data_IF_312245473048
#
_entry.id   IF_312245473048
#
_cell.length_a   1.000
_cell.length_b   1.000
_cell.length_c   1.000
_cell.angle_alpha   90.00
_cell.angle_beta   90.00
_cell.angle_gamma   90.00
#
_symmetry.space_group_name_H-M   'P 1'
#
loop_
_entity.id
_entity.type
_entity.pdbx_description
1 polymer ?
#
# COMPACT_ATOMS: atom_id res chain seq x y z
N UNK A 1 22.35 1.31 0.90
CA UNK A 1 20.70 0.91 1.12
C UNK A 1 20.33 2.47 2.04
N UNK A 2 21.60 3.18 2.99
CA UNK A 2 20.73 4.68 3.46
C UNK A 2 20.63 5.35 2.50
N UNK A 3 21.30 5.19 1.46
CA UNK A 3 20.49 6.25 0.15
C UNK A 3 19.44 6.27 -0.50
N UNK A 4 18.97 4.54 -0.79
CA UNK A 4 17.69 3.90 -0.62
C UNK A 4 16.46 4.21 0.14
N UNK A 5 16.67 4.00 1.08
CA UNK A 5 15.90 4.74 2.00
C UNK A 5 15.52 5.98 1.74
N UNK A 6 16.69 7.04 1.79
CA UNK A 6 16.57 8.26 1.39
C UNK A 6 15.74 8.73 -0.04
N UNK A 7 15.61 8.33 -0.82
CA UNK A 7 15.05 7.82 -2.23
C UNK A 7 13.86 7.77 -2.01
N UNK A 8 13.14 6.44 -1.63
CA UNK A 8 11.94 6.14 -1.12
C UNK A 8 11.42 6.83 -0.38
N UNK A 9 11.69 7.39 0.30
CA UNK A 9 10.89 8.42 1.23
C UNK A 9 10.75 9.96 0.23
N UNK A 10 11.99 10.36 -0.01
CA UNK A 10 11.81 11.76 -0.33
C UNK A 10 11.12 11.22 -1.88
N UNK A 11 10.81 10.33 -2.44
CA UNK A 11 9.86 10.40 -3.39
C UNK A 11 8.04 10.50 -3.22
N UNK A 12 8.30 9.40 -1.92
CA UNK A 12 7.11 9.29 -1.08
C UNK A 12 6.53 10.62 -0.82
N UNK A 13 7.08 11.46 -0.12
CA UNK A 13 6.91 12.86 0.54
C UNK A 13 6.34 13.70 -1.07
N UNK A 14 7.51 13.96 -1.87
CA UNK A 14 7.11 14.60 -3.36
C UNK A 14 5.37 13.95 -3.60
N UNK A 15 5.49 12.54 -3.90
CA UNK A 15 3.86 12.42 -4.89
C UNK A 15 3.02 12.64 -3.95
N UNK A 16 2.94 13.14 -2.27
CA UNK A 16 2.11 13.28 -0.96
C UNK A 16 1.77 14.83 -1.59
N UNK A 17 3.05 15.48 -1.70
CA UNK A 17 2.86 16.79 -2.36
C UNK A 17 1.93 17.26 -3.49
N UNK A 18 2.65 16.31 -4.45
CA UNK A 18 1.47 16.75 -5.77
C UNK A 18 0.22 16.37 -5.29
N UNK A 19 0.06 14.90 -5.06
CA UNK A 19 -1.48 14.72 -4.45
C UNK A 19 -2.27 15.97 -3.63
N UNK A 20 -1.98 16.24 -2.53
CA UNK A 20 -2.83 17.81 -2.37
C UNK A 20 -2.40 18.79 -3.10
N UNK A 21 -1.88 19.25 -4.26
CA UNK A 21 -1.78 20.48 -4.30
C UNK A 21 -2.29 20.74 -5.59
N UNK A 22 -3.10 19.61 -6.33
CA UNK A 22 -4.14 19.73 -7.34
C UNK A 22 -3.70 20.07 -8.84
N UNK A 23 -2.77 20.02 -9.40
CA UNK A 23 -2.28 20.62 -10.12
C UNK A 23 -2.38 19.99 -11.14
N UNK A 24 -3.62 19.58 -12.20
CA UNK A 24 -4.09 18.95 -13.32
C UNK A 24 -3.30 18.82 -14.86
N UNK A 25 -2.31 19.94 -15.17
CA UNK A 25 -1.77 19.58 -16.77
C UNK A 25 -0.47 19.33 -16.58
N UNK A 26 -0.02 18.47 -15.87
CA UNK A 26 1.44 18.18 -15.34
C UNK A 26 1.71 16.75 -14.59
N UNK A 27 0.61 16.38 -14.20
CA UNK A 27 0.45 15.25 -13.60
C UNK A 27 0.47 14.34 -13.82
N UNK A 28 0.24 14.20 -15.46
CA UNK A 28 0.66 12.70 -16.69
C UNK A 28 2.21 12.49 -16.67
N UNK A 29 2.59 13.32 -17.11
CA UNK A 29 4.55 13.47 -16.81
C UNK A 29 5.62 13.58 -15.98
N UNK A 30 4.54 14.28 -14.77
CA UNK A 30 5.37 13.26 -13.45
C UNK A 30 5.05 12.30 -12.45
N UNK A 31 3.98 11.57 -12.99
CA UNK A 31 3.50 10.16 -12.34
C UNK A 31 4.14 9.60 -13.63
N UNK A 32 4.32 9.56 -14.83
CA UNK A 32 4.82 8.51 -15.66
C UNK A 32 6.71 8.49 -14.82
N UNK A 33 7.37 9.81 -15.32
CA UNK A 33 8.46 9.87 -14.57
C UNK A 33 8.57 9.59 -12.82
N UNK A 34 7.68 9.32 -12.28
CA UNK A 34 7.82 8.49 -11.29
C UNK A 34 7.36 7.12 -11.28
N UNK A 35 6.67 6.45 -12.00
CA UNK A 35 6.24 5.26 -12.03
C UNK A 35 7.61 4.68 -12.93
N UNK A 36 8.62 5.27 -13.63
CA UNK A 36 9.81 4.86 -14.24
C UNK A 36 11.00 4.97 -13.11
N UNK A 37 11.07 5.72 -12.34
CA UNK A 37 11.82 5.74 -11.29
C UNK A 37 11.72 5.30 -10.66
N UNK A 38 10.54 4.64 -9.97
CA UNK A 38 10.24 3.50 -9.07
C UNK A 38 10.45 1.95 -9.38
N UNK A 39 10.13 1.79 -11.01
CA UNK A 39 10.48 0.56 -11.12
C UNK A 39 12.43 0.57 -11.00
N UNK A 40 12.80 1.28 -11.79
CA UNK A 40 14.36 1.57 -11.30
C UNK A 40 14.91 1.28 -10.07
N UNK A 41 13.83 2.09 -8.71
CA UNK A 41 14.16 1.01 -7.57
C UNK A 41 13.88 0.01 -7.22
N UNK A 42 12.80 -0.80 -7.24
CA UNK A 42 12.36 -1.60 -7.12
C UNK A 42 13.54 -2.80 -7.97
N UNK A 43 13.93 -2.52 -9.16
CA UNK A 43 15.01 -3.28 -9.18
C UNK A 43 16.12 -3.32 -7.89
N UNK A 44 16.60 -2.31 -7.96
CA UNK A 44 17.69 -2.24 -6.74
C UNK A 44 17.58 -3.35 -5.48
N UNK A 45 15.76 -2.79 -5.15
CA UNK A 45 15.52 -3.96 -3.68
C UNK A 45 15.83 -5.44 -4.24
N UNK A 46 15.69 -5.84 -5.16
CA UNK A 46 16.02 -7.12 -5.79
C UNK A 46 16.87 -7.79 -5.67
N UNK A 47 18.34 -6.95 -5.51
CA UNK A 47 19.44 -7.56 -4.58
C UNK A 47 19.41 -7.19 -3.38
N UNK A 48 18.64 -6.95 -2.22
CA UNK A 48 19.13 -6.38 -1.11
C UNK A 48 18.35 -7.63 -0.19
N UNK A 49 19.37 -8.29 1.13
CA UNK A 49 18.33 -9.76 1.59
C UNK A 49 17.61 -8.62 2.53
N UNK A 50 16.46 -9.01 2.47
CA UNK A 50 15.47 -8.66 3.24
C UNK A 50 15.31 -8.05 4.97
N UNK A 51 16.21 -9.40 5.50
CA UNK A 51 16.71 -9.09 6.81
C UNK A 51 17.39 -7.58 6.33
N UNK A 52 18.73 -7.33 5.95
CA UNK A 52 19.20 -5.97 6.21
C UNK A 52 18.45 -4.83 5.79
N UNK A 53 17.63 -4.60 5.17
CA UNK A 53 16.57 -3.59 5.11
C UNK A 53 15.92 -3.18 6.14
N UNK A 54 15.31 -4.81 6.64
CA UNK A 54 13.99 -4.38 7.55
C UNK A 54 14.88 -4.33 9.06
N UNK A 55 16.23 -4.57 9.12
CA UNK A 55 17.60 -3.91 10.34
C UNK A 55 17.43 -2.05 10.11
N UNK A 56 17.68 -2.15 8.69
CA UNK A 56 17.84 -0.55 8.44
C UNK A 56 16.17 0.14 8.90
N UNK A 57 15.20 -0.52 8.60
CA UNK A 57 14.00 0.18 8.90
C UNK A 57 13.72 0.51 10.02
N UNK A 58 13.79 -0.19 11.46
CA UNK A 58 14.14 -0.50 12.83
C UNK A 58 14.44 0.53 13.24
N UNK A 59 16.16 0.69 12.42
CA UNK A 59 16.87 2.11 13.39
C UNK A 59 16.72 3.29 12.98
N UNK A 60 15.82 3.42 11.92
CA UNK A 60 15.81 4.51 10.84
C UNK A 60 13.71 4.89 11.54
N UNK A 61 13.33 3.87 12.22
CA UNK A 61 11.95 4.28 12.73
C UNK A 61 10.98 4.26 11.61
N UNK A 62 10.57 2.83 11.56
CA UNK A 62 9.69 2.06 10.94
C UNK A 62 8.33 3.15 10.34
N UNK A 63 8.39 2.96 8.65
CA UNK A 63 7.78 3.73 8.24
C UNK A 63 7.04 2.88 7.04
N UNK A 64 5.61 3.29 6.58
CA UNK A 64 4.15 2.64 5.81
C UNK A 64 5.16 1.75 4.51
N UNK A 65 6.21 3.23 3.68
CA UNK A 65 7.08 2.56 2.83
C UNK A 65 8.17 1.85 3.16
N UNK A 66 8.49 2.34 4.07
CA UNK A 66 9.92 1.02 4.37
C UNK A 66 8.92 -0.15 4.26
N UNK A 67 7.97 -0.76 5.14
CA UNK A 67 7.28 -2.21 5.65
C UNK A 67 6.86 -2.40 3.73
N UNK A 68 6.80 -1.27 2.82
CA UNK A 68 6.35 -1.98 1.91
C UNK A 68 7.64 -2.21 0.83
N UNK A 69 8.55 -1.86 1.17
CA UNK A 69 9.75 -1.89 0.46
C UNK A 69 10.29 -3.12 0.13
N UNK A 70 10.06 -4.16 1.81
CA UNK A 70 10.48 -5.03 2.18
C UNK A 70 9.90 -6.42 1.07
N UNK A 71 9.20 -6.06 0.47
CA UNK A 71 8.30 -6.96 -0.65
C UNK A 71 8.63 -7.20 -1.88
N UNK A 72 10.38 -6.07 -1.99
CA UNK A 72 10.74 -6.06 -3.16
C UNK A 72 12.11 -6.93 -2.69
N UNK A 73 12.63 -7.09 -1.44
CA UNK A 73 13.71 -7.27 -1.41
C UNK A 73 13.94 -8.96 -1.53
N UNK A 74 15.57 -9.45 -1.84
CA UNK A 74 16.13 -10.64 -1.94
C UNK A 74 15.20 -11.77 -1.11
N UNK A 75 15.07 -12.27 -1.34
CA UNK A 75 14.33 -13.79 -0.02
C UNK A 75 13.49 -12.91 0.65
N UNK A 76 12.93 -12.18 0.48
CA UNK A 76 11.68 -11.66 1.24
C UNK A 76 10.49 -12.81 1.58
N UNK A 77 10.05 -13.01 2.61
CA UNK A 77 9.14 -14.12 3.07
C UNK A 77 7.68 -13.11 3.62
N UNK A 78 6.55 -14.02 3.11
CA UNK A 78 5.27 -13.44 3.57
C UNK A 78 5.25 -12.90 4.85
N UNK A 79 6.07 -13.71 5.66
CA UNK A 79 6.00 -13.81 7.34
C UNK A 79 6.69 -12.13 8.08
N UNK A 80 7.57 -12.26 7.39
CA UNK A 80 8.72 -11.14 7.12
C UNK A 80 8.04 -9.32 6.77
N UNK A 81 7.57 -9.70 5.67
CA UNK A 81 6.68 -8.19 5.14
C UNK A 81 5.51 -7.75 6.07
N UNK A 82 5.10 -9.22 6.43
CA UNK A 82 3.33 -8.81 6.73
C UNK A 82 4.12 -8.55 8.69
N UNK A 83 5.38 -8.86 9.01
CA UNK A 83 5.97 -8.41 10.04
C UNK A 83 5.80 -7.10 10.15
N UNK A 84 7.01 -6.67 9.08
CA UNK A 84 6.75 -4.99 8.84
C UNK A 84 5.41 -4.10 9.07
N UNK A 85 4.53 -4.53 8.42
CA UNK A 85 3.71 -3.63 8.45
C UNK A 85 3.00 -3.42 9.53
N UNK A 86 2.90 -4.66 10.43
CA UNK A 86 2.24 -5.29 11.78
C UNK A 86 2.88 -4.15 12.88
N UNK A 87 4.38 -3.91 12.60
CA UNK A 87 5.08 -3.06 13.57
C UNK A 87 4.11 -1.54 14.04
N UNK A 88 3.53 -1.30 12.96
CA UNK A 88 2.76 -0.13 12.24
C UNK A 88 0.96 0.17 12.27
N UNK A 89 0.40 -1.17 12.67
CA UNK A 89 -0.56 -1.08 12.63
C UNK A 89 -1.37 -0.45 13.92
N UNK A 90 -0.68 -0.09 15.06
CA UNK A 90 -1.25 0.38 15.71
C UNK A 90 -1.47 1.94 15.88
N UNK A 91 -0.93 2.70 15.02
CA UNK A 91 -0.21 3.96 14.54
C UNK A 91 -0.55 4.41 13.52
N UNK A 92 -1.17 3.67 12.61
CA UNK A 92 -1.29 3.78 10.90
C UNK A 92 -2.77 4.65 10.41
N UNK A 93 -2.98 5.55 10.46
CA UNK A 93 -3.58 5.97 9.64
C UNK A 93 -3.96 5.72 8.12
N UNK A 94 -5.12 5.75 7.53
CA UNK A 94 -5.55 5.74 6.16
C UNK A 94 -4.83 6.74 5.88
N UNK A 95 -4.19 7.35 5.68
CA UNK A 95 -4.10 8.59 4.85
C UNK A 95 -3.18 8.28 3.41
N UNK A 96 -2.39 9.49 3.30
CA UNK A 96 -1.91 9.18 1.51
C UNK A 96 -0.65 8.58 2.01
N UNK A 97 -0.05 8.20 2.63
CA UNK A 97 1.40 8.05 2.84
C UNK A 97 0.82 6.42 2.55
N UNK A 98 -0.02 5.81 3.62
CA UNK A 98 -0.72 4.16 3.67
C UNK A 98 -1.36 3.90 2.22
N UNK A 99 -1.89 4.87 1.62
CA UNK A 99 -2.06 4.48 0.35
C UNK A 99 -1.11 4.46 -0.56
N UNK A 100 -0.25 4.96 -0.98
CA UNK A 100 1.43 5.03 -1.63
C UNK A 100 2.06 4.02 -1.75
N UNK A 101 2.07 3.51 -0.11
CA UNK A 101 2.76 2.46 0.42
C UNK A 101 2.37 1.26 -0.49
N UNK A 102 0.77 1.12 0.04
CA UNK A 102 0.31 0.08 -0.58
C UNK A 102 0.35 -0.80 -2.02
N UNK A 103 0.04 0.56 -2.69
CA UNK A 103 0.38 0.56 -4.15
C UNK A 103 1.37 0.26 -4.55
N UNK A 104 2.48 0.87 -3.87
CA UNK A 104 4.03 -0.10 -3.67
C UNK A 104 4.13 -1.11 -2.90
N UNK A 105 3.57 -1.95 -2.83
CA UNK A 105 3.75 -3.48 -2.51
C UNK A 105 4.34 -4.37 -3.92
N UNK A 106 4.87 -5.08 -3.49
CA UNK A 106 4.87 -6.36 -4.71
C UNK A 106 4.07 -7.00 -4.70
N UNK A 107 2.85 -7.42 -5.86
CA UNK A 107 1.69 -8.38 -5.96
C UNK A 107 1.75 -9.44 -5.26
N UNK A 108 2.82 -10.38 -5.40
CA UNK A 108 2.79 -11.75 -5.01
C UNK A 108 2.56 -11.66 -3.38
N UNK A 109 3.10 -10.84 -3.01
CA UNK A 109 2.22 -10.80 -1.22
C UNK A 109 1.10 -10.11 -1.17
N UNK A 110 0.08 -9.68 -1.99
CA UNK A 110 -1.07 -9.51 -1.90
C UNK A 110 -2.25 -10.11 -2.18
N UNK A 111 -3.52 -10.43 -1.73
CA UNK A 111 -4.53 -10.99 -1.81
C UNK A 111 -4.40 -10.38 -3.47
N UNK A 112 -5.46 -11.34 -4.51
CA UNK A 112 -5.45 -10.97 -5.94
C UNK A 112 -7.03 -11.69 -6.23
N UNK A 113 -7.88 -10.96 -5.36
CA UNK A 113 -9.21 -11.16 -5.56
C UNK A 113 -9.51 -9.66 -6.26
N UNK A 114 -10.86 -9.88 -6.99
CA UNK A 114 -11.55 -8.63 -7.94
C UNK A 114 -12.84 -8.48 -6.97
N UNK A 115 -13.26 -9.31 -6.56
CA UNK A 115 -14.48 -8.85 -5.73
C UNK A 115 -14.54 -8.57 -4.03
N UNK A 116 -14.91 -7.70 -4.13
CA UNK A 116 -15.10 -7.11 -2.15
C UNK A 116 -15.53 -7.70 -1.63
N UNK A 117 -16.87 -8.89 -1.49
CA UNK A 117 -17.12 -9.71 -0.97
C UNK A 117 -16.19 -10.66 -0.49
N UNK A 118 -15.01 -11.28 -1.81
CA UNK A 118 -13.90 -12.14 -1.29
C UNK A 118 -12.61 -11.50 -0.37
N UNK A 119 -12.77 -9.85 -0.22
CA UNK A 119 -11.77 -9.49 0.72
C UNK A 119 -12.47 -8.90 2.09
N UNK A 120 -13.94 -9.05 2.22
CA UNK A 120 -14.71 -8.78 3.43
C UNK A 120 -14.74 -10.19 4.09
N UNK A 121 -14.20 -11.43 3.76
CA UNK A 121 -14.00 -12.74 4.35
C UNK A 121 -13.12 -12.94 4.67
N UNK A 122 -11.81 -11.75 4.78
CA UNK A 122 -10.36 -11.98 5.24
C UNK A 122 -10.32 -11.07 6.33
N UNK A 123 -11.15 -10.16 6.73
CA UNK A 123 -11.48 -9.07 7.58
C UNK A 123 -10.79 -10.00 8.93
N UNK A 124 -11.72 -11.10 9.72
CA UNK A 124 -11.06 -11.38 10.83
C UNK A 124 -10.02 -12.15 10.76
N UNK A 125 -9.39 -12.68 9.71
CA UNK A 125 -8.26 -13.44 9.40
C UNK A 125 -6.95 -12.69 9.20
N UNK A 126 -7.36 -11.33 8.50
CA UNK A 126 -5.63 -11.16 8.42
C UNK A 126 -6.08 -9.10 7.87
N UNK A 127 -7.21 -8.41 8.99
CA UNK A 127 -7.88 -7.18 8.50
C UNK A 127 -6.42 -6.47 7.59
N UNK A 128 -5.09 -6.84 8.11
CA UNK A 128 -4.45 -5.54 8.12
C UNK A 128 -3.78 -6.08 6.43
N UNK A 129 -3.83 -6.97 5.72
CA UNK A 129 -3.58 -7.62 4.73
C UNK A 129 -4.73 -7.40 3.83
N UNK A 130 -5.54 -7.77 4.79
CA UNK A 130 -7.09 -7.07 3.56
C UNK A 130 -6.57 -5.16 3.09
N UNK A 131 -6.67 -4.42 4.21
CA UNK A 131 -6.93 -3.10 3.83
C UNK A 131 -5.51 -2.90 3.26
N UNK A 132 -4.29 -3.35 2.93
CA UNK A 132 -3.45 -2.82 2.36
C UNK A 132 -3.57 -3.46 0.82
N UNK A 133 -4.28 -4.83 0.73
CA UNK A 133 -4.65 -5.22 -0.77
C UNK A 133 -5.62 -4.69 -1.45
N UNK A 134 -7.02 -4.24 -0.74
CA UNK A 134 -7.73 -3.41 -1.28
C UNK A 134 -6.89 -1.75 -1.42
N UNK A 135 -6.37 -1.12 -0.84
CA UNK A 135 -5.57 0.09 -0.75
C UNK A 135 -4.61 0.04 -2.20
N UNK A 136 -4.37 -1.52 -2.46
CA UNK A 136 -2.87 -1.31 -3.49
C UNK A 136 -3.54 -1.34 -4.76
N UNK A 137 -5.14 -1.67 -5.29
CA UNK A 137 -5.56 -1.51 -6.21
C UNK A 137 -6.95 -1.42 -5.96
N UNK A 138 -7.64 -0.22 -5.64
CA UNK A 138 -9.15 -0.19 -5.23
C UNK A 138 -9.37 -0.14 -6.68
N UNK A 139 -9.40 0.40 -7.66
CA UNK A 139 -10.08 0.50 -9.15
C UNK A 139 -10.29 -1.04 -9.83
N UNK A 140 -9.66 -1.52 -9.43
CA UNK A 140 -9.71 -3.56 -9.75
C UNK A 140 -10.78 -4.07 -9.13
N UNK A 141 -11.39 -3.70 -8.07
CA UNK A 141 -12.26 -4.43 -7.25
C UNK A 141 -13.81 -4.21 -7.67
N UNK A 142 -14.28 -5.31 -7.93
CA UNK A 142 -15.83 -5.09 -8.28
C UNK A 142 -16.47 -5.34 -6.82
N UNK A 143 -17.60 -4.24 -6.68
CA UNK A 143 -18.51 -4.08 -6.00
C UNK A 143 -19.61 -4.69 -6.08
N UNK A 144 -19.51 -5.87 -6.02
CA UNK A 144 -20.55 -7.37 -5.57
C UNK A 144 -21.41 -7.89 -4.27
N UNK A 145 -21.53 -6.94 -3.88
CA UNK A 145 -22.43 -6.65 -2.59
C UNK A 145 -23.85 -5.60 -2.96
N UNK A 146 -24.43 -6.38 -2.14
CA UNK A 146 -26.13 -5.58 -1.88
C UNK A 146 -25.88 -4.41 -0.92
N UNK A 147 -27.11 -3.33 -0.58
CA UNK A 147 -27.10 -2.00 0.48
C UNK A 147 -26.95 -2.78 1.40
N UNK A 148 -27.88 -3.99 1.57
CA UNK A 148 -28.11 -4.29 3.05
C UNK A 148 -26.72 -4.99 3.57
N UNK A 149 -25.80 -5.89 2.44
CA UNK A 149 -24.84 -6.00 2.97
C UNK A 149 -23.62 -5.31 3.45
N UNK A 150 -23.81 -4.03 2.36
CA UNK A 150 -22.85 -3.17 2.66
C UNK A 150 -22.88 -2.54 3.94
N UNK A 151 -24.30 -2.06 4.51
CA UNK A 151 -24.71 -1.31 5.84
C UNK A 151 -24.24 -2.88 6.97
N UNK A 152 -23.96 -3.63 6.96
CA UNK A 152 -23.52 -4.74 7.97
C UNK A 152 -22.26 -4.99 7.89
N UNK A 153 -21.54 -4.32 7.39
CA UNK A 153 -19.97 -3.98 7.34
C UNK A 153 -19.66 -3.66 8.84
N UNK A 154 -18.60 -3.89 9.77
CA UNK A 154 -17.58 -3.22 10.38
C UNK A 154 -17.62 -2.14 10.37
N UNK A 155 -17.80 -0.75 11.19
CA UNK A 155 -17.40 0.19 11.22
C UNK A 155 -16.58 0.34 10.60
N UNK A 156 -15.10 0.27 10.95
CA UNK A 156 -13.69 0.77 10.70
C UNK A 156 -13.85 0.56 8.78
N UNK A 157 -14.27 -0.86 8.69
CA UNK A 157 -13.85 -1.36 7.29
C UNK A 157 -15.12 -0.57 6.42
N UNK A 158 -16.37 -0.18 7.11
CA UNK A 158 -17.03 0.65 6.47
C UNK A 158 -16.10 2.39 5.90
N UNK A 159 -15.92 2.92 6.95
CA UNK A 159 -14.63 3.98 7.03
C UNK A 159 -13.93 4.03 6.07
N UNK A 160 -12.91 2.89 5.95
CA UNK A 160 -11.85 3.05 5.10
C UNK A 160 -12.19 2.79 3.85
N UNK A 161 -13.39 2.33 3.51
CA UNK A 161 -14.26 2.00 2.33
C UNK A 161 -15.00 3.65 1.65
N UNK A 162 -15.07 4.45 2.60
CA UNK A 162 -16.25 6.03 2.15
C UNK A 162 -14.64 6.52 1.92
N UNK A 163 -13.02 6.00 1.87
CA UNK A 163 -12.33 6.95 2.00
C UNK A 163 -11.89 7.14 -0.01
N UNK A 164 -11.67 9.07 0.19
CA UNK A 164 -11.71 9.22 -1.44
C UNK A 164 -10.83 8.40 -2.46
N UNK A 165 -9.50 8.00 -1.76
CA UNK A 165 -8.64 6.94 -2.48
C UNK A 165 -8.77 5.29 -3.24
N UNK A 166 -10.02 4.69 -2.01
CA UNK A 166 -10.47 3.57 -2.19
C UNK A 166 -11.93 3.78 -3.15
N UNK A 167 -11.33 4.22 -4.37
CA UNK A 167 -12.50 4.08 -5.56
C UNK A 167 -12.62 2.09 -6.26
N UNK A 168 -13.82 1.77 -5.74
CA UNK A 168 -14.13 0.38 -6.25
C UNK A 168 -15.31 0.73 -7.54
N UNK A 169 -14.73 -0.24 -8.37
CA UNK A 169 -15.97 -0.18 -9.61
C UNK A 169 -17.42 -0.85 -9.27
N UNK A 170 -17.96 -0.14 -9.59
CA UNK A 170 -19.65 -0.07 -9.79
C UNK A 170 -20.13 0.20 -8.24
N UNK A 171 -19.49 0.72 -7.13
CA UNK A 171 -20.30 1.44 -6.62
C UNK A 171 -21.05 3.00 -6.79
N UNK A 172 -21.91 2.63 -6.55
CA UNK A 172 -22.76 4.23 -6.70
C UNK A 172 -23.19 4.82 -5.29
#
# INVERSE_FOLDING_TARGET
MPDLWRIVHSNANLCVRFIKSGRTNREVTIAELIGEAQDKIRSQFQSLEAQAWIKLCTAAGNTQIGAAMVSWCMNATPAQVWAAWKELERSMPFDEIFFLAARNMNQEFLFVERKLSAYVSHYYADRLKMYVSLAAHPNEIECNMTPAQLSSLPRELADFLAHPAVNIVGRV
#
